data_IF_879237692157
#
_entry.id   IF_879237692157
#
_cell.length_a   1.000
_cell.length_b   1.000
_cell.length_c   1.000
_cell.angle_alpha   90.00
_cell.angle_beta   90.00
_cell.angle_gamma   90.00
#
_symmetry.space_group_name_H-M   'P 1'
#
loop_
_entity.id
_entity.type
_entity.pdbx_description
1 polymer ?
#
# COMPACT_ATOMS: atom_id res chain seq x y z
N UNK A 1 7.48 -24.61 13.25
CA UNK A 1 6.67 -23.88 14.82
C UNK A 1 5.27 -23.33 13.30
N UNK A 2 3.61 -23.23 13.87
CA UNK A 2 2.96 -22.54 13.55
C UNK A 2 2.69 -21.25 14.26
N UNK A 3 2.32 -20.37 13.58
CA UNK A 3 2.30 -18.96 14.70
C UNK A 3 0.96 -18.92 15.16
N UNK A 4 0.02 -19.07 15.67
CA UNK A 4 -1.23 -18.78 16.01
C UNK A 4 -1.53 -17.28 15.63
N UNK A 5 -0.79 -16.55 15.85
CA UNK A 5 -1.27 -14.98 15.87
C UNK A 5 -0.63 -14.79 14.59
N UNK A 6 -0.58 -15.55 13.37
CA UNK A 6 -0.39 -15.21 12.24
C UNK A 6 -1.54 -14.55 11.50
N UNK A 7 -1.16 -13.01 10.68
CA UNK A 7 -2.06 -12.31 9.75
C UNK A 7 -1.61 -12.20 8.35
N UNK A 8 -2.88 -12.47 7.71
CA UNK A 8 -2.69 -12.48 6.15
C UNK A 8 -2.12 -11.24 5.64
N UNK A 9 -1.72 -11.32 4.72
CA UNK A 9 -1.70 -9.62 3.84
C UNK A 9 -2.94 -9.17 3.29
N UNK A 10 -3.16 -7.83 3.93
CA UNK A 10 -4.75 -7.13 3.65
C UNK A 10 -5.56 -7.69 4.83
N UNK A 11 -6.46 -6.36 5.25
CA UNK A 11 -7.50 -7.21 6.10
C UNK A 11 -7.87 -5.53 6.63
N UNK A 12 -9.13 -5.51 7.21
CA UNK A 12 -10.28 -4.01 7.69
C UNK A 12 -9.86 -4.32 8.87
N UNK A 13 -10.37 -3.11 9.25
CA UNK A 13 -10.42 -2.61 11.14
C UNK A 13 -12.10 -2.40 10.84
N UNK A 14 -12.29 -2.28 11.84
CA UNK A 14 -13.74 -1.68 12.69
C UNK A 14 -13.51 -0.37 13.23
N UNK A 15 -11.98 -0.26 14.18
CA UNK A 15 -12.02 1.15 14.63
C UNK A 15 -11.34 1.94 13.82
N UNK A 16 -11.18 3.20 14.24
CA UNK A 16 -9.97 3.96 14.09
C UNK A 16 -9.60 4.95 14.81
N UNK A 17 -8.49 5.58 14.57
CA UNK A 17 -7.62 7.02 15.76
C UNK A 17 -7.57 7.91 14.83
N UNK A 18 -7.57 8.91 14.80
CA UNK A 18 -6.63 10.31 14.42
C UNK A 18 -5.49 10.01 14.72
N UNK A 19 -4.16 10.79 13.83
CA UNK A 19 -3.23 10.45 13.94
C UNK A 19 -2.64 11.73 15.30
N UNK A 20 -3.41 12.62 15.85
CA UNK A 20 -3.23 13.07 16.97
C UNK A 20 -3.92 12.79 18.11
N UNK A 21 -4.66 11.39 18.32
CA UNK A 21 -4.91 10.74 18.95
C UNK A 21 -4.15 9.23 19.31
N UNK A 22 -3.45 9.26 18.19
CA UNK A 22 -2.24 8.15 18.57
C UNK A 22 -0.98 8.78 19.27
N UNK A 23 -0.79 9.54 18.75
CA UNK A 23 0.43 10.87 19.49
C UNK A 23 0.64 11.07 20.58
N UNK A 24 -0.81 11.19 21.21
CA UNK A 24 -1.43 11.53 22.57
C UNK A 24 -1.08 10.30 23.55
N UNK A 25 -0.56 8.94 22.90
CA UNK A 25 -0.94 7.67 23.61
C UNK A 25 0.55 7.92 24.13
N UNK A 26 0.69 6.68 25.49
CA UNK A 26 1.91 6.61 25.14
C UNK A 26 2.76 5.35 24.98
N UNK A 27 3.84 5.42 24.41
CA UNK A 27 4.53 4.60 23.29
C UNK A 27 4.50 2.62 23.68
N UNK A 28 4.40 2.59 25.01
CA UNK A 28 4.23 0.86 25.22
C UNK A 28 2.67 0.39 24.41
N UNK A 29 1.47 1.29 24.46
CA UNK A 29 0.36 1.42 24.14
C UNK A 29 0.16 1.03 22.38
N UNK A 30 1.28 1.94 21.57
CA UNK A 30 0.58 2.78 20.82
C UNK A 30 0.81 1.10 19.46
N UNK A 31 2.16 -0.06 19.89
CA UNK A 31 2.02 -0.80 19.07
C UNK A 31 1.14 -1.86 19.14
N UNK A 32 0.19 -1.65 20.43
CA UNK A 32 -0.48 -2.54 19.93
C UNK A 32 -2.19 -1.50 19.87
N UNK A 33 -2.23 -0.77 19.41
CA UNK A 33 -3.15 0.42 19.04
C UNK A 33 -3.75 -0.11 17.49
N UNK A 34 -1.86 -0.31 16.56
CA UNK A 34 -2.24 -0.56 15.23
C UNK A 34 -2.49 -1.64 14.89
N UNK A 35 -2.99 -2.49 15.69
CA UNK A 35 -3.23 -3.82 15.69
C UNK A 35 -4.87 -3.54 15.54
N UNK A 36 -5.43 -2.75 16.72
CA UNK A 36 -6.65 -2.59 17.03
C UNK A 36 -7.60 -1.76 16.01
N UNK A 37 -7.12 -0.55 15.57
CA UNK A 37 -7.68 0.53 14.78
C UNK A 37 -6.52 0.87 14.29
N UNK A 38 -7.27 1.46 12.41
CA UNK A 38 -6.76 2.09 11.50
C UNK A 38 -6.01 3.53 11.80
N UNK A 39 -4.95 4.02 12.14
CA UNK A 39 -4.42 5.64 12.08
C UNK A 39 -4.75 6.52 10.75
N UNK A 40 -5.43 7.69 10.30
CA UNK A 40 -5.69 7.76 10.13
C UNK A 40 -5.30 9.36 10.08
N UNK A 41 -5.09 10.02 9.08
CA UNK A 41 -5.18 11.78 9.38
C UNK A 41 -6.42 12.14 9.76
N UNK A 42 -6.45 13.74 9.89
CA UNK A 42 -7.56 14.55 10.66
C UNK A 42 -8.71 14.69 9.30
N UNK A 43 -8.08 14.57 8.09
CA UNK A 43 -8.45 14.75 6.80
C UNK A 43 -9.57 13.42 6.38
N UNK A 44 -8.50 12.21 6.54
CA UNK A 44 -8.78 11.45 6.31
C UNK A 44 -10.09 10.48 7.36
N UNK A 45 -10.09 10.89 8.01
CA UNK A 45 -11.29 10.88 9.29
C UNK A 45 -12.09 11.43 9.16
N UNK A 46 -12.26 12.31 8.90
CA UNK A 46 -13.34 13.24 8.19
C UNK A 46 -14.39 12.69 6.93
N UNK A 47 -13.27 12.01 6.33
CA UNK A 47 -14.02 11.95 4.39
C UNK A 47 -14.55 10.22 4.56
N UNK A 48 -13.65 9.30 5.49
CA UNK A 48 -13.64 8.04 5.58
C UNK A 48 -14.13 7.52 6.52
N UNK A 49 -14.17 8.46 7.98
CA UNK A 49 -14.48 7.89 9.44
C UNK A 49 -16.15 6.94 9.05
N UNK A 50 -16.55 7.25 8.67
CA UNK A 50 -18.38 6.73 8.15
C UNK A 50 -17.94 5.68 8.28
N UNK A 51 -17.06 4.78 7.63
CA UNK A 51 -17.09 3.18 6.95
C UNK A 51 -16.35 2.52 8.16
N UNK A 52 -15.87 3.43 9.63
CA UNK A 52 -15.27 2.73 10.90
C UNK A 52 -15.92 3.43 12.12
N UNK A 53 -15.85 3.08 13.35
CA UNK A 53 -16.54 3.08 14.44
C UNK A 53 -14.93 4.22 14.78
N UNK A 54 -14.71 4.87 15.62
CA UNK A 54 -13.86 5.81 16.49
C UNK A 54 -13.50 4.68 17.66
N UNK A 55 -12.23 4.55 17.95
CA UNK A 55 -11.99 4.21 19.08
C UNK A 55 -12.24 4.11 20.42
N UNK A 56 -13.23 3.44 21.25
CA UNK A 56 -14.17 4.13 22.44
C UNK A 56 -12.43 4.03 23.22
N UNK A 57 -12.73 5.39 24.15
CA UNK A 57 -11.39 5.67 25.04
C UNK A 57 -11.14 4.80 25.78
N UNK A 58 -12.23 3.55 26.43
CA UNK A 58 -11.74 2.64 27.56
C UNK A 58 -10.77 1.49 26.80
N UNK A 59 -11.08 1.40 25.45
CA UNK A 59 -10.23 0.10 24.60
C UNK A 59 -8.68 1.06 24.77
N UNK A 60 -8.27 2.15 24.54
CA UNK A 60 -6.80 3.02 24.57
C UNK A 60 -5.97 2.01 25.20
N UNK A 61 -5.86 1.87 26.52
CA UNK A 61 -5.18 1.31 27.23
C UNK A 61 -5.30 -0.25 27.90
N UNK A 62 -6.27 -1.33 27.13
CA UNK A 62 -6.09 -2.53 27.10
C UNK A 62 -5.00 -3.24 26.76
N UNK A 63 -4.13 -3.63 26.93
CA UNK A 63 -2.64 -4.30 26.97
C UNK A 63 -2.86 -5.81 27.41
N UNK A 64 -3.65 -6.42 27.74
CA UNK A 64 -3.58 -7.60 28.06
C UNK A 64 -3.41 -9.01 26.89
N UNK A 65 -2.91 -9.91 26.88
CA UNK A 65 -2.21 -10.69 26.42
C UNK A 65 -4.09 -11.03 25.26
N UNK A 66 -4.68 -11.58 25.96
CA UNK A 66 -6.26 -11.97 25.48
C UNK A 66 -6.73 -10.97 24.41
N UNK A 67 -6.86 -9.47 25.10
CA UNK A 67 -6.75 -8.64 24.28
C UNK A 67 -5.96 -8.55 22.27
N UNK A 68 -4.77 -9.00 22.85
CA UNK A 68 -3.43 -8.81 21.79
C UNK A 68 -4.46 -9.80 20.98
N UNK A 69 -4.41 -11.25 21.27
CA UNK A 69 -4.84 -12.17 20.91
C UNK A 69 -6.30 -12.13 19.94
N UNK A 70 -7.27 -11.36 20.50
CA UNK A 70 -8.32 -11.01 19.74
C UNK A 70 -8.12 -10.24 18.54
N UNK A 71 -7.19 -9.13 18.59
CA UNK A 71 -7.51 -8.36 17.77
C UNK A 71 -6.71 -8.98 16.39
N UNK A 72 -5.47 -9.84 16.45
CA UNK A 72 -5.33 -10.71 15.82
C UNK A 72 -6.03 -11.90 15.21
N UNK A 73 -6.83 -12.12 15.93
CA UNK A 73 -8.03 -12.94 15.63
C UNK A 73 -9.24 -12.34 14.26
N UNK A 74 -9.64 -11.22 15.27
CA UNK A 74 -10.39 -10.22 14.20
C UNK A 74 -9.50 -9.84 12.94
N UNK A 75 -8.17 -9.61 12.91
CA UNK A 75 -7.76 -8.91 11.58
C UNK A 75 -8.12 -10.41 10.58
N UNK A 76 -7.65 -11.61 11.05
CA UNK A 76 -7.13 -12.62 10.49
C UNK A 76 -8.97 -13.12 9.86
N UNK A 77 -9.78 -12.61 10.58
CA UNK A 77 -11.13 -12.94 10.25
C UNK A 77 -11.56 -12.04 8.81
N UNK A 78 -10.68 -10.60 8.89
CA UNK A 78 -11.05 -9.85 7.75
C UNK A 78 -9.77 -9.84 6.78
N UNK A 79 -9.22 -10.87 6.75
CA UNK A 79 -8.32 -11.00 5.62
C UNK A 79 -8.35 -11.23 4.29
N UNK A 80 -7.71 -10.78 3.54
CA UNK A 80 -7.64 -11.18 1.76
C UNK A 80 -7.92 -12.60 2.22
N UNK A 81 -8.68 -12.99 1.00
CA UNK A 81 -8.58 -14.29 0.34
C UNK A 81 -7.56 -15.52 -0.08
N UNK A 82 -7.14 -14.25 -0.83
CA UNK A 82 -5.72 -14.23 -2.03
C UNK A 82 -4.94 -12.95 -1.95
N UNK A 83 -3.19 -13.33 -1.56
CA UNK A 83 -2.68 -11.85 -1.78
C UNK A 83 -1.18 -12.40 -2.62
N UNK A 84 -1.10 -12.17 -3.81
CA UNK A 84 -0.22 -12.42 -4.65
C UNK A 84 1.12 -10.94 -4.96
N UNK A 85 1.91 -11.13 -4.97
CA UNK A 85 3.46 -9.92 -4.96
C UNK A 85 4.31 -10.27 -6.02
N UNK A 86 4.57 -9.22 -6.85
CA UNK A 86 5.11 -9.48 -7.69
C UNK A 86 6.37 -8.28 -8.01
N UNK A 87 7.24 -8.17 -8.63
CA UNK A 87 8.11 -6.69 -9.06
C UNK A 87 7.26 -5.71 -9.86
N UNK A 88 6.23 -6.12 -9.84
CA UNK A 88 5.25 -4.62 -10.68
C UNK A 88 4.07 -4.22 -9.77
N UNK A 89 4.21 -4.63 -8.54
CA UNK A 89 2.72 -4.30 -7.90
C UNK A 89 2.46 -5.57 -6.65
N UNK A 90 1.46 -5.62 -6.64
CA UNK A 90 0.50 -6.95 -5.89
C UNK A 90 -1.22 -6.56 -6.45
N UNK A 91 -1.84 -8.18 -5.94
CA UNK A 91 -2.76 -8.51 -6.37
C UNK A 91 -3.86 -9.02 -5.29
N UNK A 92 -4.86 -8.85 -4.80
CA UNK A 92 -5.83 -9.11 -3.57
C UNK A 92 -7.03 -9.24 -4.10
N UNK A 93 -7.45 -10.48 -3.37
CA UNK A 93 -8.99 -10.31 -3.30
C UNK A 93 -9.52 -10.53 -1.75
N UNK A 94 -10.53 -10.17 -1.66
CA UNK A 94 -11.49 -10.15 -0.55
C UNK A 94 -12.74 -10.28 -0.95
N UNK A 95 -13.64 -10.56 0.53
CA UNK A 95 -14.89 -10.57 0.27
C UNK A 95 -15.37 -9.70 1.80
N UNK A 96 -15.65 -8.34 1.63
CA UNK A 96 -16.69 -7.68 2.70
C UNK A 96 -17.87 -7.67 2.98
N UNK A 97 -18.30 -7.48 3.56
CA UNK A 97 -20.51 -7.37 4.55
C UNK A 97 -20.55 -5.87 4.16
N UNK A 98 -19.53 -5.28 4.57
CA UNK A 98 -20.14 -3.91 4.14
C UNK A 98 -18.67 -3.30 3.31
N UNK A 99 -18.81 -1.85 2.74
CA UNK A 99 -18.14 -1.07 2.56
C UNK A 99 -17.12 -0.27 3.58
N UNK A 100 -15.61 -1.11 3.40
CA UNK A 100 -14.46 -0.07 4.38
C UNK A 100 -13.01 -0.13 4.08
N UNK A 101 -12.25 0.43 4.79
CA UNK A 101 -10.75 0.85 4.11
C UNK A 101 -10.13 -0.76 4.09
N UNK A 102 -9.85 -1.65 2.91
CA UNK A 102 -8.77 -2.49 3.37
C UNK A 102 -7.37 -2.16 3.34
N UNK A 103 -6.48 -2.37 4.77
CA UNK A 103 -5.03 -1.58 4.50
C UNK A 103 -4.55 -3.16 4.17
N UNK A 104 -3.03 -2.48 3.90
CA UNK A 104 -2.20 -3.50 3.55
C UNK A 104 -0.93 -2.70 4.40
N UNK A 105 0.16 -3.70 4.93
CA UNK A 105 1.33 -3.80 5.85
C UNK A 105 2.18 -3.07 4.60
N UNK A 106 2.21 -2.44 3.47
CA UNK A 106 3.04 -1.97 2.53
C UNK A 106 3.10 -1.24 2.41
N UNK A 107 5.03 -0.17 2.54
CA UNK A 107 5.13 0.86 3.03
C UNK A 107 4.53 2.03 1.62
N UNK A 108 3.80 3.19 1.92
CA UNK A 108 3.21 4.06 1.16
C UNK A 108 4.65 4.51 -0.04
N UNK A 109 4.28 4.31 -1.29
CA UNK A 109 5.15 5.30 -2.17
C UNK A 109 4.11 5.85 -3.46
N UNK A 110 4.55 6.98 -3.94
CA UNK A 110 3.78 7.88 -5.16
C UNK A 110 4.06 6.96 -6.10
N UNK A 111 5.15 5.80 -6.53
CA UNK A 111 5.07 5.10 -7.87
C UNK A 111 4.06 4.05 -7.63
N UNK A 112 2.87 3.85 -6.75
CA UNK A 112 1.66 3.14 -6.38
C UNK A 112 0.56 3.49 -7.40
N UNK A 113 -0.33 2.42 -8.47
CA UNK A 113 -1.51 3.61 -8.10
C UNK A 113 -2.48 2.25 -8.17
N UNK A 114 -3.62 2.29 -7.39
CA UNK A 114 -4.02 1.18 -6.68
C UNK A 114 -5.46 1.33 -8.00
N UNK A 115 -6.39 0.12 -8.07
CA UNK A 115 -7.31 -0.54 -8.75
C UNK A 115 -8.27 -1.27 -7.48
N UNK A 116 -9.39 -0.95 -7.76
CA UNK A 116 -10.58 -1.49 -6.75
C UNK A 116 -11.67 -2.19 -8.24
N UNK A 117 -12.01 -3.28 -8.45
CA UNK A 117 -12.68 -3.64 -9.65
C UNK A 117 -12.04 -3.04 -10.97
N UNK A 118 -11.09 -3.19 -11.15
CA UNK A 118 -10.24 -2.51 -12.07
C UNK A 118 -10.63 -0.22 -12.32
N UNK A 119 -11.26 -0.02 -11.38
CA UNK A 119 -11.57 1.33 -11.24
C UNK A 119 -10.34 2.02 -10.68
N UNK A 120 -9.66 2.67 -11.02
CA UNK A 120 -8.43 3.64 -10.63
C UNK A 120 -9.11 4.11 -9.25
N UNK A 121 -8.47 4.11 -7.69
CA UNK A 121 -8.28 4.76 -6.52
C UNK A 121 -7.86 5.02 -5.37
N UNK A 122 -7.87 5.81 -5.15
CA UNK A 122 -7.07 6.92 -4.12
C UNK A 122 -6.05 5.82 -3.09
N UNK A 123 -5.07 5.60 -3.07
CA UNK A 123 -4.32 5.62 -1.84
C UNK A 123 -3.95 6.46 -0.62
N UNK A 124 -4.85 5.91 0.89
CA UNK A 124 -4.73 6.79 1.89
C UNK A 124 -3.46 6.12 1.99
N UNK A 125 -2.76 7.42 2.81
CA UNK A 125 -1.45 6.89 3.53
C UNK A 125 -1.98 6.65 5.38
N UNK A 126 -1.60 5.61 5.65
CA UNK A 126 -2.36 5.14 7.16
C UNK A 126 -1.58 4.97 7.88
N UNK A 127 -1.45 4.88 9.40
CA UNK A 127 -0.67 4.19 10.01
C UNK A 127 0.95 4.17 9.94
N UNK A 128 1.03 5.96 9.78
CA UNK A 128 2.18 6.86 9.90
C UNK A 128 3.12 6.16 8.67
N UNK A 129 2.62 5.45 7.29
CA UNK A 129 2.88 5.66 6.29
C UNK A 129 2.79 3.69 5.60
N UNK A 130 1.77 3.32 6.09
CA UNK A 130 1.34 2.19 5.20
C UNK A 130 0.11 2.55 4.15
N UNK A 131 -0.40 1.79 3.74
CA UNK A 131 -1.58 2.23 2.87
C UNK A 131 -2.86 1.16 2.97
N UNK A 132 -3.94 2.32 2.25
CA UNK A 132 -5.25 1.49 2.42
C UNK A 132 -6.05 2.38 1.59
N UNK A 133 -6.93 1.31 0.46
CA UNK A 133 -7.80 1.63 -0.10
C UNK A 133 -9.18 1.49 -0.09
N UNK A 134 -10.00 2.60 -0.15
CA UNK A 134 -11.60 2.30 0.19
C UNK A 134 -11.96 0.91 -0.65
N UNK A 135 -12.98 -0.05 -0.15
CA UNK A 135 -13.13 -0.95 -1.01
C UNK A 135 -14.83 -1.19 -0.52
N UNK A 136 -16.01 -1.70 -1.71
CA UNK A 136 -17.14 -1.46 -1.41
C UNK A 136 -17.39 -3.22 -1.05
N UNK A 137 -19.39 -3.24 -0.21
CA UNK A 137 -19.05 -4.67 -0.04
C UNK A 137 -18.95 -5.43 -1.03
N UNK A 138 -19.11 -6.87 -0.61
CA UNK A 138 -19.32 -8.25 -1.54
C UNK A 138 -17.74 -8.64 -2.04
N UNK A 139 -17.83 -9.31 -2.59
CA UNK A 139 -16.03 -10.13 -3.74
C UNK A 139 -15.74 -8.80 -4.46
N UNK A 140 -14.73 -8.17 -4.10
CA UNK A 140 -13.77 -7.17 -4.81
C UNK A 140 -12.15 -8.04 -5.28
N UNK A 141 -11.45 -7.29 -6.24
CA UNK A 141 -10.51 -7.25 -6.57
C UNK A 141 -9.52 -6.20 -6.70
N UNK A 142 -8.58 -6.33 -5.89
CA UNK A 142 -7.32 -5.20 -5.07
C UNK A 142 -6.18 -4.89 -6.12
N UNK A 143 -5.99 -4.35 -7.31
CA UNK A 143 -4.57 -3.94 -7.74
C UNK A 143 -3.80 -3.26 -8.06
N UNK A 144 -2.44 -2.99 -7.09
CA UNK A 144 -1.34 -2.08 -6.92
C UNK A 144 -0.60 -1.92 -7.85
N UNK A 145 -0.08 -1.51 -9.10
CA UNK A 145 0.89 -1.21 -9.95
C UNK A 145 1.88 -0.39 -9.65
N UNK A 146 3.01 -0.54 -9.61
CA UNK A 146 4.35 -0.23 -8.89
C UNK A 146 5.18 0.22 -10.66
N UNK A 147 5.08 1.90 -10.39
CA UNK A 147 5.86 2.28 -11.31
C UNK A 147 6.90 3.11 -10.65
N UNK A 148 8.02 3.16 -9.98
CA UNK A 148 8.99 4.12 -9.68
C UNK A 148 9.41 5.46 -10.99
N UNK A 149 9.24 6.41 -10.17
CA UNK A 149 9.03 7.51 -11.07
C UNK A 149 10.59 8.13 -11.88
N UNK A 150 12.05 7.71 -11.46
CA UNK A 150 12.89 7.30 -12.70
C UNK A 150 12.77 6.52 -13.64
N UNK A 151 12.01 5.58 -13.92
CA UNK A 151 11.59 4.23 -15.13
C UNK A 151 11.25 4.47 -16.13
N UNK A 152 10.33 6.28 -15.68
CA UNK A 152 9.68 7.08 -16.91
C UNK A 152 10.66 7.83 -17.72
N UNK A 153 11.61 8.27 -16.73
CA UNK A 153 12.68 9.42 -17.11
C UNK A 153 13.58 8.48 -18.09
N UNK A 154 14.04 7.84 -17.27
CA UNK A 154 15.42 6.88 -17.68
C UNK A 154 14.80 6.49 -18.92
N UNK A 155 13.61 5.90 -19.27
CA UNK A 155 13.49 5.25 -20.75
C UNK A 155 13.37 6.42 -21.95
N UNK A 156 12.55 7.23 -21.29
CA UNK A 156 12.87 8.66 -22.09
C UNK A 156 14.14 9.12 -22.56
N UNK A 157 14.83 9.09 -21.56
CA UNK A 157 16.31 9.32 -21.89
C UNK A 157 17.10 8.36 -23.25
N UNK A 158 17.24 7.38 -22.46
CA UNK A 158 17.40 5.95 -23.36
C UNK A 158 16.87 5.91 -24.96
N UNK A 159 15.67 6.25 -24.66
CA UNK A 159 15.17 6.31 -26.05
C UNK A 159 15.84 7.32 -26.97
N UNK A 160 15.78 8.58 -26.44
CA UNK A 160 16.28 9.67 -27.11
C UNK A 160 18.26 9.64 -27.88
N UNK A 161 18.58 9.02 -26.63
CA UNK A 161 19.80 8.56 -26.74
C UNK A 161 20.24 7.75 -27.85
N UNK A 162 19.81 6.60 -27.92
CA UNK A 162 20.09 5.48 -28.69
C UNK A 162 20.76 5.98 -30.46
N UNK A 163 19.26 6.89 -30.99
CA UNK A 163 19.78 7.39 -32.56
C UNK A 163 21.04 8.29 -32.26
N UNK A 164 20.99 9.28 -31.57
CA UNK A 164 22.29 9.59 -31.18
C UNK A 164 23.53 8.96 -31.13
N UNK A 165 23.45 8.20 -30.39
CA UNK A 165 24.78 6.61 -30.39
C UNK A 165 24.56 6.04 -31.60
N UNK A 166 24.00 5.79 -32.66
CA UNK A 166 24.17 4.84 -33.98
C UNK A 166 24.53 5.92 -35.22
N UNK A 167 24.02 7.14 -35.03
CA UNK A 167 24.89 8.40 -35.78
C UNK A 167 25.59 8.44 -35.51
N UNK A 168 26.51 8.56 -34.57
CA UNK A 168 27.54 8.78 -33.85
C UNK A 168 28.25 7.35 -34.67
N UNK A 169 28.01 5.99 -33.71
CA UNK A 169 28.89 5.06 -34.97
C UNK A 169 29.01 4.50 -36.07
N UNK A 170 27.67 5.48 -36.55
CA UNK A 170 27.76 5.18 -37.92
C UNK A 170 28.66 6.15 -38.75
N UNK A 171 28.79 7.48 -38.09
CA UNK A 171 29.48 8.31 -38.78
C UNK A 171 31.04 7.99 -38.59
N UNK A 172 31.67 7.41 -37.47
CA UNK A 172 32.96 7.06 -37.28
C UNK A 172 33.63 6.15 -38.32
N UNK A 173 32.24 5.09 -38.62
CA UNK A 173 32.78 3.87 -39.13
C UNK A 173 32.75 4.04 -40.79
N UNK A 174 32.01 5.32 -41.46
CA UNK A 174 31.99 5.57 -42.51
C UNK A 174 33.95 6.30 -42.61
N UNK A 175 33.75 7.33 -41.63
CA UNK A 175 35.11 8.25 -42.10
C UNK A 175 36.39 7.28 -41.91
N UNK A 176 36.14 6.08 -41.21
CA UNK A 176 37.76 5.17 -40.81
C UNK A 176 37.31 4.41 -42.27
N UNK A 177 36.47 4.25 -43.10
CA UNK A 177 36.46 3.57 -44.91
C UNK A 177 36.93 4.58 -45.20
N UNK A 178 36.39 5.70 -45.35
CA UNK A 178 37.05 6.82 -46.06
C UNK A 178 38.56 7.20 -46.01
N UNK A 179 39.25 7.08 -44.99
CA UNK A 179 40.72 6.92 -44.97
C UNK A 179 41.53 5.68 -45.30
N UNK A 180 40.41 4.65 -45.19
CA UNK A 180 41.67 3.22 -45.62
C UNK A 180 41.49 3.50 -47.04
N UNK A 181 40.88 3.84 -48.17
CA UNK A 181 40.70 4.30 -49.25
C UNK A 181 41.50 5.31 -49.78
N UNK A 182 42.53 6.39 -49.37
CA UNK A 182 43.62 6.94 -49.83
C UNK A 182 44.91 6.60 -48.47
#
# INVERSE_FOLDING_TARGET
>A
YENDNYIPMGFTYDYYLTETQYEDTVTPTRSNLLMRALVLTEEDAVAYGQYLTPLPTAELNDLTYTRYTQDCADRRASACTTFEMNSAGFHAEATLDRANLMFFSVPYDDGFTAYVDGQETEILRVDEGLMAVLCPAGTVTIDFVYQPDGIRLSRTVTLAALPVFLLYAGYFAWDEKKKRKH
#
